data_IF_302011213986
#
_entry.id   IF_302011213986
#
_cell.length_a   1.000
_cell.length_b   1.000
_cell.length_c   1.000
_cell.angle_alpha   90.00
_cell.angle_beta   90.00
_cell.angle_gamma   90.00
#
_symmetry.space_group_name_H-M   'P 1'
#
loop_
_entity.id
_entity.type
_entity.pdbx_description
1 polymer ?
#
# COMPACT_ATOMS: atom_id res chain seq x y z
N UNK A 1 22.13 15.80 -15.10
CA UNK A 1 22.57 14.39 -14.67
C UNK A 1 21.12 13.53 -13.69
N UNK A 2 20.51 13.09 -14.51
CA UNK A 2 19.79 11.97 -13.30
C UNK A 2 20.15 11.14 -12.85
N UNK A 3 20.04 10.83 -11.56
CA UNK A 3 20.95 9.90 -10.43
C UNK A 3 20.47 8.49 -11.13
N UNK A 4 20.99 7.60 -10.85
CA UNK A 4 21.02 6.10 -11.13
C UNK A 4 19.60 5.90 -10.13
N UNK A 5 18.78 4.88 -10.59
CA UNK A 5 17.61 4.63 -10.64
C UNK A 5 16.41 5.20 -9.35
N UNK A 6 16.41 6.07 -9.19
CA UNK A 6 15.51 6.49 -8.43
C UNK A 6 14.54 5.74 -7.67
N UNK A 7 14.70 6.17 -6.32
CA UNK A 7 13.82 5.42 -5.56
C UNK A 7 12.12 4.88 -5.72
N UNK A 8 11.16 4.49 -5.40
CA UNK A 8 10.17 4.80 -5.77
C UNK A 8 9.36 5.82 -5.40
N UNK A 9 9.49 6.31 -3.81
CA UNK A 9 9.01 7.52 -3.47
C UNK A 9 9.52 8.73 -4.23
N UNK A 10 10.83 8.80 -4.86
CA UNK A 10 11.48 9.94 -5.54
C UNK A 10 10.80 10.00 -6.57
N UNK A 11 10.39 8.66 -7.43
CA UNK A 11 9.84 8.83 -8.86
C UNK A 11 8.51 9.23 -8.87
N UNK A 12 7.25 8.89 -7.61
CA UNK A 12 6.45 9.41 -7.07
C UNK A 12 5.66 11.02 -6.44
N UNK A 13 7.00 11.24 -6.24
CA UNK A 13 7.26 12.75 -6.04
C UNK A 13 7.60 13.28 -6.96
N UNK A 14 8.64 13.19 -7.87
CA UNK A 14 8.67 13.84 -9.33
C UNK A 14 7.47 14.07 -10.29
N UNK A 15 6.46 12.76 -10.11
CA UNK A 15 5.16 12.33 -10.52
C UNK A 15 4.44 13.53 -10.68
N UNK A 16 4.22 14.08 -9.19
CA UNK A 16 3.08 15.23 -8.57
C UNK A 16 3.70 16.38 -8.31
N UNK A 17 5.10 16.73 -8.69
CA UNK A 17 5.29 17.96 -8.96
C UNK A 17 5.71 18.22 -10.76
N UNK A 18 5.54 17.74 -11.15
CA UNK A 18 5.33 17.70 -12.98
C UNK A 18 6.80 17.98 -12.90
N UNK A 19 7.89 17.37 -12.46
CA UNK A 19 9.35 17.03 -13.12
C UNK A 19 9.66 15.79 -14.60
N UNK A 20 10.05 15.85 -14.77
CA UNK A 20 10.50 14.75 -15.77
C UNK A 20 11.17 13.56 -14.95
N UNK A 21 10.22 12.16 -15.91
CA UNK A 21 10.70 11.12 -15.69
C UNK A 21 11.21 10.28 -16.56
N UNK A 22 11.43 9.25 -16.69
CA UNK A 22 11.56 8.39 -17.38
C UNK A 22 11.06 6.79 -16.83
N UNK A 23 10.68 6.03 -18.10
CA UNK A 23 9.85 4.73 -17.92
C UNK A 23 8.40 5.15 -17.56
N UNK A 24 7.96 4.00 -17.07
CA UNK A 24 6.62 3.98 -16.86
C UNK A 24 5.97 4.74 -15.65
N UNK A 25 5.07 5.18 -15.55
CA UNK A 25 4.69 6.70 -15.16
C UNK A 25 3.76 6.06 -13.53
N UNK A 26 4.58 6.47 -11.96
CA UNK A 26 4.60 6.11 -10.98
C UNK A 26 2.82 5.76 -11.07
N UNK A 27 2.95 4.45 -10.32
CA UNK A 27 1.27 3.83 -9.72
C UNK A 27 0.80 3.23 -8.92
N UNK A 28 -0.21 3.48 -8.31
CA UNK A 28 -0.50 2.85 -6.76
C UNK A 28 -2.29 2.04 -6.84
N UNK A 29 -2.29 1.58 -5.99
CA UNK A 29 -3.88 1.14 -5.79
C UNK A 29 -4.60 2.31 -5.23
N UNK A 30 -5.73 3.05 -5.37
CA UNK A 30 -6.81 3.55 -4.33
C UNK A 30 -7.63 3.03 -3.75
N UNK A 31 -8.51 2.18 -4.42
CA UNK A 31 -9.84 1.71 -4.21
C UNK A 31 -9.79 0.19 -5.23
N UNK A 32 -8.81 -0.51 -5.20
CA UNK A 32 -8.98 -1.66 -6.10
C UNK A 32 -9.03 -3.06 -5.35
N UNK A 33 -9.15 -3.74 -4.55
CA UNK A 33 -9.29 -4.51 -3.77
C UNK A 33 -8.98 -6.02 -3.99
N UNK A 34 -7.96 -5.65 -4.85
CA UNK A 34 -7.58 -7.37 -5.70
C UNK A 34 -6.89 -7.94 -4.42
N UNK A 35 -7.02 -7.77 -3.09
CA UNK A 35 -6.35 -8.64 -2.20
C UNK A 35 -7.20 -10.10 -1.44
N UNK A 36 -8.54 -9.73 -2.23
CA UNK A 36 -8.81 -11.56 -2.20
C UNK A 36 -8.66 -12.45 -3.49
N UNK A 37 -8.39 -11.62 -4.33
CA UNK A 37 -7.85 -12.69 -5.67
C UNK A 37 -6.35 -12.75 -5.47
N UNK A 38 -5.40 -11.76 -5.19
CA UNK A 38 -4.69 -12.44 -5.04
C UNK A 38 -3.75 -12.52 -3.83
N UNK A 39 -3.98 -12.87 -2.79
CA UNK A 39 -4.02 -13.41 -1.35
C UNK A 39 -4.94 -13.95 -0.89
N UNK A 40 -6.09 -14.37 -1.17
CA UNK A 40 -7.04 -15.03 -0.36
C UNK A 40 -7.63 -14.20 1.07
N UNK A 41 -7.22 -12.89 0.79
CA UNK A 41 -7.58 -11.73 2.23
C UNK A 41 -8.01 -10.35 1.93
N UNK A 42 -9.33 -10.72 2.99
CA UNK A 42 -9.93 -9.05 2.79
C UNK A 42 -8.56 -7.92 2.94
N UNK A 43 -9.13 -6.86 2.45
CA UNK A 43 -9.06 -5.89 2.17
C UNK A 43 -8.85 -4.94 3.84
N UNK A 44 -8.08 -4.22 4.33
CA UNK A 44 -8.18 -3.61 5.59
C UNK A 44 -9.00 -2.21 5.50
N UNK A 45 -9.76 -1.80 4.45
CA UNK A 45 -10.99 -0.88 4.35
C UNK A 45 -12.28 -1.69 4.88
N UNK A 46 -12.13 -3.08 4.63
CA UNK A 46 -13.59 -3.37 4.81
C UNK A 46 -13.71 -4.41 5.84
N UNK A 47 -12.66 -3.83 7.07
CA UNK A 47 -13.33 -4.36 8.77
C UNK A 47 -13.43 -3.25 9.16
N UNK A 48 -14.03 -3.99 10.25
CA UNK A 48 -14.82 -3.01 11.43
C UNK A 48 -13.83 -2.52 12.32
N UNK A 49 -13.05 -1.70 12.54
CA UNK A 49 -11.76 -1.15 13.08
C UNK A 49 -13.24 -0.83 14.86
N UNK A 50 -14.38 -0.36 14.95
CA UNK A 50 -14.79 0.05 15.89
C UNK A 50 -15.24 -1.27 16.69
N UNK A 51 -14.89 -2.17 16.56
CA UNK A 51 -14.73 -3.45 17.28
C UNK A 51 -13.87 -4.01 17.51
N UNK A 52 -12.75 -3.01 17.94
CA UNK A 52 -11.58 -3.11 18.16
C UNK A 52 -11.51 -3.10 20.15
N UNK A 53 -12.20 -2.46 20.50
CA UNK A 53 -12.79 -2.83 21.81
C UNK A 53 -13.19 -3.93 22.53
N UNK A 54 -13.52 -4.92 21.32
CA UNK A 54 -13.61 -6.20 21.66
C UNK A 54 -12.62 -7.07 21.90
N UNK A 55 -11.53 -6.35 21.52
CA UNK A 55 -10.02 -7.69 21.39
C UNK A 55 -9.28 -7.37 22.16
N UNK A 56 -8.52 -7.92 22.69
CA UNK A 56 -7.25 -7.94 23.57
C UNK A 56 -5.53 -7.01 22.75
N UNK A 57 -5.20 -6.23 23.30
CA UNK A 57 -4.19 -5.74 22.79
C UNK A 57 -3.16 -6.77 21.92
N UNK A 58 -2.75 -8.25 22.94
CA UNK A 58 -1.81 -8.80 21.52
C UNK A 58 -2.92 -9.39 20.21
N UNK A 59 -4.33 -9.32 20.33
CA UNK A 59 -5.15 -9.61 19.17
C UNK A 59 -5.14 -8.22 18.04
N UNK A 60 -4.79 -7.24 18.77
CA UNK A 60 -4.83 -5.68 18.23
C UNK A 60 -3.78 -5.73 16.95
N UNK A 61 -2.57 -6.12 18.12
CA UNK A 61 -0.99 -6.15 17.08
C UNK A 61 -1.02 -7.06 16.18
N UNK A 62 -1.41 -8.72 16.02
CA UNK A 62 -1.64 -9.30 15.37
C UNK A 62 -2.10 -8.84 14.03
N UNK A 63 -3.53 -7.97 14.27
CA UNK A 63 -4.43 -7.39 13.21
C UNK A 63 -3.76 -6.04 12.46
N UNK A 64 -3.08 -5.19 13.22
CA UNK A 64 -2.03 -4.42 12.48
C UNK A 64 -0.75 -4.83 11.79
N UNK A 65 -0.28 -6.06 11.97
CA UNK A 65 1.13 -6.38 11.58
C UNK A 65 0.14 -7.44 10.14
N UNK A 66 -1.18 -7.83 10.24
CA UNK A 66 -1.90 -8.33 9.03
C UNK A 66 -1.76 -7.53 8.19
N UNK A 67 -2.15 -6.62 8.94
CA UNK A 67 -2.87 -4.96 7.59
C UNK A 67 -1.63 -5.12 6.82
N UNK A 68 -0.26 -4.64 7.99
CA UNK A 68 0.62 -4.08 7.15
C UNK A 68 1.57 -5.04 6.02
N UNK A 69 1.50 -6.07 6.96
CA UNK A 69 1.77 -6.89 5.50
C UNK A 69 1.16 -6.76 4.58
N UNK A 70 -0.19 -7.49 4.20
CA UNK A 70 -1.22 -7.32 3.12
C UNK A 70 -0.84 -5.71 2.27
N UNK A 71 -0.64 -4.67 2.68
CA UNK A 71 -0.29 -3.75 2.14
C UNK A 71 1.23 -3.61 1.63
N UNK A 72 2.13 -4.06 2.18
CA UNK A 72 3.55 -4.70 1.54
C UNK A 72 3.27 -5.45 0.29
N UNK A 73 3.06 -7.05 0.58
CA UNK A 73 2.22 -7.74 -0.33
C UNK A 73 1.63 -6.96 -2.18
N UNK A 74 0.72 -6.39 -1.47
CA UNK A 74 -0.24 -5.61 -2.38
C UNK A 74 1.10 -4.72 -3.82
N UNK A 75 1.75 -3.89 -2.69
CA UNK A 75 2.65 -3.16 -3.45
C UNK A 75 3.74 -4.06 -4.23
N UNK A 76 4.39 -5.06 -3.52
CA UNK A 76 5.30 -5.94 -4.25
C UNK A 76 4.61 -6.45 -5.50
N UNK A 77 3.26 -6.92 -5.46
CA UNK A 77 2.60 -7.75 -6.24
C UNK A 77 2.52 -7.26 -7.31
N UNK A 78 1.85 -5.61 -7.74
CA UNK A 78 1.45 -4.69 -8.30
C UNK A 78 2.62 -3.62 -9.03
N UNK A 79 3.39 -3.94 -8.13
CA UNK A 79 4.62 -3.15 -8.82
C UNK A 79 4.31 -1.74 -8.29
N UNK A 80 4.04 -1.08 -7.80
CA UNK A 80 3.19 0.29 -6.70
C UNK A 80 4.53 1.06 -6.18
N UNK A 81 4.63 2.33 -6.88
CA UNK A 81 5.27 2.97 -6.15
C UNK A 81 5.28 3.82 -4.63
N UNK A 82 3.73 3.75 -4.73
CA UNK A 82 3.16 3.85 -3.08
C UNK A 82 2.17 3.05 -2.62
N UNK A 83 2.19 3.28 -1.32
CA UNK A 83 0.85 2.44 -0.51
C UNK A 83 0.12 3.49 0.10
N UNK A 84 -1.33 3.12 -0.08
CA UNK A 84 -2.14 4.42 0.54
C UNK A 84 -3.35 3.66 1.48
N UNK A 85 -2.80 3.99 2.72
CA UNK A 85 -3.26 3.37 3.68
C UNK A 85 -4.69 4.53 3.62
N UNK A 86 -5.67 3.59 4.00
CA UNK A 86 -7.14 4.09 4.76
C UNK A 86 -7.36 4.53 5.87
N UNK A 87 -7.90 5.57 5.73
CA UNK A 87 -8.25 5.92 6.79
C UNK A 87 -9.25 5.32 7.68
#
# INVERSE_FOLDING_TARGET
MIAPDARPRERFIAALERRPLKGRVPHFELVFFLTMEAFGRVHPSHRSYHQWDQMEEAERQLHRRDMADLFIQTARRFDHDAIFLHP
#
